data_IF_781184939046
#
_entry.id   IF_781184939046
#
_cell.length_a   1.000
_cell.length_b   1.000
_cell.length_c   1.000
_cell.angle_alpha   90.00
_cell.angle_beta   90.00
_cell.angle_gamma   90.00
#
_symmetry.space_group_name_H-M   'P 1'
#
loop_
_entity.id
_entity.type
_entity.pdbx_description
1 polymer ?
#
# COMPACT_ATOMS: atom_id res chain seq x y z
N UNK A 1 -1.06 -26.30 7.86
CA UNK A 1 -0.52 -25.45 7.03
C UNK A 1 -0.09 -24.12 7.92
N UNK A 2 0.82 -23.76 8.96
CA UNK A 2 1.05 -22.12 9.61
C UNK A 2 0.91 -21.24 9.09
N UNK A 3 -0.20 -20.35 9.89
CA UNK A 3 -0.89 -18.83 9.62
C UNK A 3 0.22 -18.20 8.43
N UNK A 4 1.13 -18.71 9.05
CA UNK A 4 2.68 -17.68 8.06
C UNK A 4 2.63 -18.52 6.60
N UNK A 5 2.74 -19.91 6.82
CA UNK A 5 2.72 -20.21 5.66
C UNK A 5 1.55 -19.82 4.40
N UNK A 6 0.59 -20.22 5.23
CA UNK A 6 -1.31 -19.35 4.46
C UNK A 6 -0.84 -18.06 3.88
N UNK A 7 -0.13 -17.27 4.81
CA UNK A 7 -0.41 -15.72 4.67
C UNK A 7 0.57 -15.16 3.41
N UNK A 8 1.95 -16.51 3.03
CA UNK A 8 2.72 -16.22 2.30
C UNK A 8 2.38 -16.57 1.14
N UNK A 9 1.59 -17.45 0.86
CA UNK A 9 0.91 -18.10 -0.38
C UNK A 9 -0.10 -16.95 -0.33
N UNK A 10 -1.34 -16.50 0.33
CA UNK A 10 -2.27 -15.28 0.04
C UNK A 10 -1.45 -14.27 -0.89
N UNK A 11 -0.28 -13.64 0.25
CA UNK A 11 0.21 -12.05 -0.42
C UNK A 11 1.01 -12.64 -1.21
N UNK A 12 1.60 -13.47 -1.68
CA UNK A 12 2.67 -13.72 -3.03
C UNK A 12 1.15 -13.37 -3.90
N UNK A 13 0.12 -14.22 -4.38
CA UNK A 13 -0.92 -14.73 -5.31
C UNK A 13 -1.31 -13.00 -5.33
N UNK A 14 -1.68 -12.05 -4.18
CA UNK A 14 -1.85 -11.07 -4.65
C UNK A 14 -1.07 -9.80 -5.23
N UNK A 15 0.60 -10.46 -4.60
CA UNK A 15 1.70 -9.87 -5.34
C UNK A 15 1.45 -9.47 -7.02
N UNK A 16 1.32 -11.23 -7.59
CA UNK A 16 1.15 -11.11 -8.92
C UNK A 16 0.06 -10.21 -9.22
N UNK A 17 -1.13 -10.62 -8.64
CA UNK A 17 -2.32 -10.02 -9.40
C UNK A 17 -1.79 -8.48 -9.46
N UNK A 18 -1.09 -7.55 -8.24
CA UNK A 18 -1.21 -6.12 -8.46
C UNK A 18 0.28 -6.30 -9.51
N UNK A 19 1.18 -6.57 -10.13
CA UNK A 19 1.86 -6.87 -11.07
C UNK A 19 1.45 -7.20 -12.47
N UNK A 20 0.45 -7.63 -12.40
CA UNK A 20 -0.67 -7.76 -13.58
C UNK A 20 -1.59 -6.79 -14.25
N UNK A 21 -1.38 -5.91 -13.19
CA UNK A 21 -2.46 -4.33 -13.58
C UNK A 21 -1.33 -3.86 -13.77
N UNK A 22 -1.73 -2.12 -14.47
CA UNK A 22 -0.79 -1.53 -14.21
C UNK A 22 -0.86 -0.64 -13.53
N UNK A 23 -1.05 -0.87 -12.14
CA UNK A 23 -1.02 0.15 -11.06
C UNK A 23 0.35 0.26 -10.24
N UNK A 24 1.42 -1.03 -10.78
CA UNK A 24 2.63 -0.92 -10.47
C UNK A 24 3.49 -1.63 -11.78
N UNK A 25 4.99 -0.58 -11.59
CA UNK A 25 6.01 -0.70 -12.57
C UNK A 25 7.41 -1.30 -11.86
N UNK A 26 7.72 -2.56 -12.28
CA UNK A 26 9.25 -2.72 -11.60
C UNK A 26 9.08 -3.50 -10.24
N UNK A 27 9.71 -2.18 -9.28
CA UNK A 27 10.13 -2.96 -8.17
C UNK A 27 9.51 -1.37 -7.73
N UNK A 28 8.22 -0.73 -8.24
CA UNK A 28 6.92 0.08 -7.48
C UNK A 28 6.61 -0.54 -6.36
N UNK A 29 6.02 -0.05 -5.97
CA UNK A 29 4.74 -0.11 -4.87
C UNK A 29 5.12 -1.43 -4.10
N UNK A 30 4.41 -1.49 -3.33
CA UNK A 30 4.22 -2.73 -2.56
C UNK A 30 2.81 -3.06 -1.84
N UNK A 31 2.58 -4.36 -1.42
CA UNK A 31 1.63 -4.75 -1.03
C UNK A 31 2.19 -5.56 0.29
N UNK A 32 1.30 -5.61 1.63
CA UNK A 32 1.36 -6.27 2.78
C UNK A 32 -0.10 -7.26 3.63
N UNK A 33 0.09 -8.20 4.09
CA UNK A 33 -1.18 -9.07 4.95
C UNK A 33 -0.86 -8.76 5.79
N UNK A 34 -1.51 -8.45 6.86
CA UNK A 34 -2.04 -8.82 8.61
C UNK A 34 -2.01 -9.88 8.62
N UNK A 35 -0.91 -10.36 9.82
CA UNK A 35 -0.80 -12.26 10.23
C UNK A 35 -1.56 -12.13 11.05
N UNK A 36 -1.67 -11.35 12.23
CA UNK A 36 -2.19 -10.82 13.42
C UNK A 36 -1.87 -9.95 14.57
N UNK A 37 -2.27 -9.71 15.44
CA UNK A 37 -1.92 -8.51 16.43
C UNK A 37 -0.79 -7.91 16.42
N UNK A 38 -0.09 -8.59 16.04
CA UNK A 38 2.05 -8.76 16.06
C UNK A 38 2.87 -8.63 15.05
N UNK A 39 2.24 -9.20 13.86
CA UNK A 39 2.68 -9.46 12.61
C UNK A 39 2.26 -9.28 11.20
N UNK A 40 2.92 -8.26 10.45
CA UNK A 40 2.48 -8.62 8.97
C UNK A 40 3.16 -9.16 8.06
N UNK A 41 2.97 -9.40 6.98
CA UNK A 41 3.77 -9.74 5.61
C UNK A 41 3.82 -8.46 4.88
N UNK A 42 5.10 -8.33 4.17
CA UNK A 42 5.12 -7.43 2.92
C UNK A 42 5.73 -7.62 1.75
N UNK A 43 5.99 -7.15 0.69
CA UNK A 43 7.08 -7.49 -0.41
C UNK A 43 8.50 -6.83 -0.12
N UNK A 44 9.18 -7.47 -0.40
CA UNK A 44 10.85 -6.97 -0.26
C UNK A 44 11.65 -5.54 -1.19
N UNK A 45 12.16 -5.21 -0.76
CA UNK A 45 12.79 -3.74 -1.28
C UNK A 45 13.39 -4.14 -2.20
N UNK A 46 13.15 -3.75 -3.42
CA UNK A 46 14.00 -4.11 -4.62
C UNK A 46 13.87 -5.02 -5.50
N UNK A 47 12.60 -5.99 -5.33
CA UNK A 47 12.83 -7.16 -5.81
C UNK A 47 11.83 -6.79 -7.02
N UNK A 48 11.91 -7.23 -8.29
CA UNK A 48 11.03 -7.30 -9.46
C UNK A 48 10.11 -8.08 -8.86
N UNK A 49 8.85 -8.03 -9.23
CA UNK A 49 7.43 -9.02 -8.89
C UNK A 49 7.62 -10.15 -9.58
N UNK A 50 7.91 -9.97 -10.73
CA UNK A 50 8.50 -11.38 -11.37
C UNK A 50 9.57 -12.64 -11.25
N UNK A 51 10.51 -11.51 -9.80
CA UNK A 51 11.19 -12.36 -9.26
C UNK A 51 10.60 -13.01 -8.06
N UNK A 52 9.82 -12.63 -7.57
CA UNK A 52 8.96 -12.54 -6.25
C UNK A 52 8.80 -14.17 -5.93
N UNK A 53 9.27 -14.69 -4.98
CA UNK A 53 8.55 -16.08 -4.56
C UNK A 53 7.87 -15.89 -2.56
N UNK A 54 7.34 -16.90 -2.54
CA UNK A 54 6.95 -17.02 -1.45
C UNK A 54 7.31 -16.44 0.10
N UNK A 55 8.73 -17.11 0.07
CA UNK A 55 10.02 -17.11 0.90
C UNK A 55 10.65 -15.81 0.87
N UNK A 56 10.24 -14.95 -0.28
CA UNK A 56 11.35 -13.67 0.07
C UNK A 56 9.91 -12.67 0.67
N UNK A 57 8.44 -12.83 0.89
CA UNK A 57 8.11 -11.77 1.47
C UNK A 57 8.49 -12.16 3.03
N UNK A 58 8.49 -10.56 3.59
CA UNK A 58 9.26 -10.46 4.88
C UNK A 58 8.53 -10.18 5.79
N UNK A 59 8.71 -10.75 7.17
CA UNK A 59 7.61 -11.06 7.84
C UNK A 59 8.23 -9.86 9.09
N UNK A 60 7.34 -8.75 9.51
CA UNK A 60 7.78 -7.63 9.89
C UNK A 60 6.56 -7.48 11.68
N UNK A 61 7.71 -6.99 12.45
CA UNK A 61 6.76 -6.39 13.95
C UNK A 61 6.20 -5.41 13.88
N UNK A 62 4.55 -5.33 14.42
CA UNK A 62 3.50 -4.26 14.14
C UNK A 62 4.45 -3.19 15.06
N UNK A 63 4.76 -3.54 16.69
CA UNK A 63 4.74 -2.88 17.49
C UNK A 63 6.40 -1.80 17.22
N UNK A 64 7.61 -2.09 16.59
CA UNK A 64 8.55 -1.56 16.60
C UNK A 64 8.91 -1.67 14.71
N UNK A 65 8.05 -2.16 13.75
CA UNK A 65 9.13 -2.50 12.35
C UNK A 65 9.96 -3.15 12.29
N UNK A 66 10.75 -3.93 13.30
CA UNK A 66 11.74 -4.58 13.05
C UNK A 66 11.19 -6.22 12.43
N UNK A 67 12.19 -6.60 11.85
CA UNK A 67 12.10 -8.04 10.35
C UNK A 67 12.87 -8.98 11.01
N UNK A 68 12.12 -10.07 10.01
CA UNK A 68 13.14 -11.22 10.27
C UNK A 68 13.58 -11.45 9.08
N UNK A 69 14.55 -12.21 8.97
CA UNK A 69 15.28 -13.12 7.81
C UNK A 69 15.75 -12.03 7.45
N UNK A 70 17.58 -12.22 5.91
CA UNK A 70 18.16 -11.32 5.33
C UNK A 70 17.47 -10.58 4.43
N UNK A 71 16.43 -10.59 4.10
CA UNK A 71 15.80 -9.86 3.25
C UNK A 71 15.54 -8.55 3.69
N UNK A 72 15.15 -7.56 2.85
CA UNK A 72 14.81 -6.17 3.40
C UNK A 72 13.22 -6.27 2.84
N UNK A 73 12.10 -5.65 4.18
CA UNK A 73 11.43 -4.95 3.63
C UNK A 73 11.15 -4.22 2.95
N UNK A 74 10.13 -3.81 2.22
CA UNK A 74 10.11 -2.55 1.36
C UNK A 74 10.30 -0.97 2.16
N UNK A 75 11.09 -0.57 1.36
CA UNK A 75 11.69 0.88 1.78
C UNK A 75 10.48 1.59 2.85
N UNK A 76 9.28 1.61 2.38
CA UNK A 76 8.35 1.81 2.87
C UNK A 76 7.60 1.54 4.13
N UNK A 77 7.80 0.46 4.35
CA UNK A 77 7.56 -1.13 5.57
C UNK A 77 6.87 0.33 6.48
N UNK A 78 7.88 1.24 7.11
CA UNK A 78 7.34 2.13 8.15
C UNK A 78 5.76 2.95 7.91
N UNK A 79 5.40 2.56 6.79
CA UNK A 79 4.22 3.31 6.58
C UNK A 79 3.14 2.17 6.89
N UNK A 80 3.53 1.20 6.51
CA UNK A 80 2.49 -0.07 6.87
C UNK A 80 2.32 -0.59 7.98
N UNK A 81 3.62 -0.75 8.82
CA UNK A 81 3.89 -0.24 10.36
C UNK A 81 2.70 0.53 11.10
N UNK A 82 3.02 1.65 10.70
CA UNK A 82 2.70 2.69 11.33
C UNK A 82 0.72 2.17 11.15
N UNK A 83 0.13 2.62 9.81
CA UNK A 83 -1.21 2.57 9.66
C UNK A 83 -1.63 1.01 10.21
N UNK A 84 -0.73 -0.29 10.18
CA UNK A 84 -1.45 -1.17 11.06
C UNK A 84 -1.47 -1.16 12.92
N UNK A 85 -0.45 -0.78 13.27
CA UNK A 85 -0.59 0.15 14.36
C UNK A 85 -1.97 0.70 15.06
N UNK A 86 -2.02 1.43 14.18
CA UNK A 86 -3.45 2.51 14.67
C UNK A 86 -4.42 2.02 13.92
N UNK A 87 -4.81 1.29 13.20
CA UNK A 87 -5.95 0.59 12.71
C UNK A 87 -6.30 -0.91 12.62
N UNK A 88 -6.80 -1.30 13.61
CA UNK A 88 -6.62 -2.67 13.93
C UNK A 88 -8.06 -3.13 12.83
N UNK A 89 -8.57 -2.82 12.09
CA UNK A 89 -9.51 -3.43 11.37
C UNK A 89 -9.06 -2.89 9.98
N UNK A 90 -7.73 -2.88 9.60
CA UNK A 90 -7.26 -2.73 8.43
C UNK A 90 -6.06 -4.01 8.24
N UNK A 91 -6.26 -5.19 7.41
CA UNK A 91 -5.62 -6.50 7.53
C UNK A 91 -4.47 -6.74 6.16
N UNK A 92 -5.07 -5.36 5.08
CA UNK A 92 -4.45 -5.59 3.73
C UNK A 92 -3.79 -4.34 3.46
N UNK A 93 -2.91 -3.93 2.83
CA UNK A 93 -2.56 -2.48 2.54
C UNK A 93 -1.98 -2.58 0.82
N UNK A 94 -1.99 -1.87 0.56
CA UNK A 94 -1.62 -1.81 -0.73
C UNK A 94 -0.98 -0.17 -1.30
N UNK A 95 -0.17 -0.19 -1.71
CA UNK A 95 0.53 0.97 -2.38
C UNK A 95 1.02 0.80 -3.84
N UNK A 96 0.43 1.81 -4.56
CA UNK A 96 0.51 1.65 -5.75
C UNK A 96 1.09 2.74 -6.82
N UNK A 97 1.99 3.49 -7.94
CA UNK A 97 2.17 4.09 -8.44
C UNK A 97 1.53 4.65 -9.93
N UNK A 98 0.45 4.36 -10.02
CA UNK A 98 -0.36 4.42 -11.49
C UNK A 98 -0.48 5.55 -11.89
N UNK A 99 -0.76 5.41 -12.98
CA UNK A 99 -0.83 6.86 -13.79
C UNK A 99 -1.31 8.30 -13.69
N UNK A 100 -3.12 8.07 -13.48
CA UNK A 100 -4.09 8.75 -12.98
C UNK A 100 -3.50 9.22 -11.73
N UNK A 101 -3.45 8.59 -10.67
CA UNK A 101 -3.26 8.65 -9.27
C UNK A 101 -1.75 9.39 -9.05
N UNK A 102 -0.97 9.04 -9.90
CA UNK A 102 0.74 9.69 -9.98
C UNK A 102 -0.12 11.46 -10.50
N UNK A 103 -0.55 11.68 -11.60
CA UNK A 103 -1.26 13.18 -11.99
C UNK A 103 -2.04 13.69 -10.44
N UNK A 104 -3.03 13.41 -10.27
CA UNK A 104 -3.86 13.88 -8.96
C UNK A 104 -2.56 14.21 -7.91
N UNK A 105 -1.99 13.15 -7.41
CA UNK A 105 -0.98 13.32 -6.52
C UNK A 105 -0.06 14.59 -6.81
N UNK A 106 0.64 14.63 -8.20
CA UNK A 106 1.63 15.68 -8.23
C UNK A 106 1.14 17.04 -8.47
N UNK A 107 -0.21 16.84 -8.95
CA UNK A 107 -0.95 18.58 -8.61
C UNK A 107 -1.80 18.71 -7.13
N UNK A 108 -1.85 17.84 -6.37
CA UNK A 108 -1.82 17.71 -4.83
C UNK A 108 -3.50 17.96 -4.67
N UNK A 109 -3.87 17.17 -6.10
CA UNK A 109 -5.78 17.13 -6.03
C UNK A 109 -6.12 15.90 -5.34
N UNK A 110 -7.21 16.03 -4.28
CA UNK A 110 -7.81 15.04 -3.73
C UNK A 110 -8.95 14.41 -4.27
N UNK A 111 -8.96 12.92 -4.08
CA UNK A 111 -10.42 12.27 -4.66
C UNK A 111 -11.64 12.48 -3.96
N UNK A 112 -12.06 13.48 -4.85
CA UNK A 112 -13.49 13.69 -4.43
C UNK A 112 -14.69 12.85 -5.16
N UNK A 113 -15.82 12.55 -4.88
CA UNK A 113 -17.16 11.90 -5.37
C UNK A 113 -18.02 12.22 -4.92
N UNK A 114 -18.92 13.60 -5.81
CA UNK A 114 -19.73 14.69 -5.40
C UNK A 114 -19.11 16.00 -5.01
N UNK A 115 -19.33 15.85 -3.29
CA UNK A 115 -18.88 16.85 -2.21
C UNK A 115 -17.75 16.88 -1.53
N UNK A 116 -17.96 15.28 -1.17
CA UNK A 116 -16.91 14.54 0.08
C UNK A 116 -15.84 13.92 -0.60
N UNK A 117 -14.85 14.50 0.15
CA UNK A 117 -13.36 13.76 0.22
C UNK A 117 -13.05 12.71 0.41
N UNK A 118 -13.00 11.62 -0.32
CA UNK A 118 -13.31 10.10 -0.18
C UNK A 118 -11.35 9.79 0.00
N UNK A 119 -10.26 10.42 -0.56
CA UNK A 119 -8.94 10.37 -0.24
C UNK A 119 -8.13 11.83 -0.54
N UNK A 120 -7.91 11.83 1.20
CA UNK A 120 -7.05 13.22 1.03
C UNK A 120 -5.58 13.30 0.43
N UNK A 121 -5.54 14.21 0.42
CA UNK A 121 -3.49 14.31 0.03
C UNK A 121 -2.92 14.75 1.47
N UNK A 122 -1.64 13.53 1.31
CA UNK A 122 -1.23 13.78 2.69
C UNK A 122 -0.21 15.08 2.77
N UNK A 123 0.32 15.49 3.67
CA UNK A 123 1.43 16.66 3.65
C UNK A 123 3.38 16.09 2.70
N UNK A 124 3.66 16.77 1.43
CA UNK A 124 5.13 16.17 1.60
C UNK A 124 6.31 15.98 2.01
N UNK A 125 6.36 14.78 1.97
CA UNK A 125 7.72 14.45 2.17
C UNK A 125 8.81 13.35 1.53
N UNK A 126 9.86 13.46 1.38
CA UNK A 126 10.52 12.92 0.76
C UNK A 126 10.10 10.78 0.46
N UNK A 127 10.07 10.19 -0.12
CA UNK A 127 9.80 8.73 -0.17
C UNK A 127 10.50 8.04 1.09
N UNK A 128 9.78 6.78 1.45
CA UNK A 128 10.80 6.27 2.61
C UNK A 128 11.12 6.62 3.80
N UNK A 129 11.21 7.73 4.07
CA UNK A 129 11.52 8.56 5.26
C UNK A 129 9.85 8.20 6.43
N UNK A 130 11.06 8.72 7.94
CA UNK A 130 10.12 8.86 8.73
C UNK A 130 8.84 9.55 8.80
N UNK A 131 8.95 10.90 8.27
CA UNK A 131 8.03 12.05 8.32
C UNK A 131 6.63 11.90 7.20
N UNK A 132 7.08 11.36 6.10
CA UNK A 132 6.08 10.40 5.05
C UNK A 132 5.39 9.36 5.85
N UNK A 133 5.71 8.67 6.26
CA UNK A 133 5.02 7.40 7.33
C UNK A 133 4.01 7.96 7.98
N UNK A 134 4.64 9.05 9.12
CA UNK A 134 3.91 9.46 9.74
C UNK A 134 2.89 10.34 9.29
N UNK A 135 2.89 11.69 7.88
CA UNK A 135 1.90 11.89 7.44
C UNK A 135 1.42 11.72 6.92
N UNK A 136 1.62 9.94 6.24
CA UNK A 136 0.25 9.15 5.80
C UNK A 136 -0.68 8.61 6.64
N UNK A 137 0.19 8.04 7.93
CA UNK A 137 -0.68 7.91 8.94
C UNK A 137 -1.95 8.43 9.66
N UNK A 138 -1.19 9.76 9.73
CA UNK A 138 -2.22 10.63 10.31
C UNK A 138 -3.57 10.73 9.15
N UNK A 139 -3.51 10.51 8.18
CA UNK A 139 -4.65 10.62 7.53
C UNK A 139 -5.30 9.26 7.57
N UNK A 140 -4.51 8.13 7.95
CA UNK A 140 -5.39 7.04 7.82
C UNK A 140 -6.33 7.25 9.65
N UNK A 141 -6.46 8.24 10.48
CA UNK A 141 -7.36 8.28 11.34
C UNK A 141 -8.69 8.57 11.02
N UNK A 142 -8.68 9.05 9.51
CA UNK A 142 -10.49 9.13 8.93
C UNK A 142 -10.36 8.44 8.38
N UNK A 143 -9.92 8.12 7.07
CA UNK A 143 -9.91 7.58 5.96
C UNK A 143 -9.21 6.37 5.83
N UNK A 144 -10.03 5.40 4.68
CA UNK A 144 -9.30 4.17 4.43
C UNK A 144 -8.37 4.36 3.28
N UNK A 145 -8.03 5.50 2.81
CA UNK A 145 -6.88 5.60 1.47
C UNK A 145 -6.49 7.10 1.58
N UNK A 146 -4.91 7.02 0.90
CA UNK A 146 -4.52 8.39 0.96
C UNK A 146 -3.62 8.47 -0.40
N UNK A 147 -4.17 9.85 -0.81
CA UNK A 147 -3.13 10.04 -2.22
C UNK A 147 -1.57 10.76 -0.97
N UNK A 148 -0.40 10.28 -1.66
CA UNK A 148 0.43 10.74 -1.30
C UNK A 148 1.11 11.93 -2.51
N UNK A 149 1.33 13.03 -1.30
CA UNK A 149 2.12 13.82 -2.40
C UNK A 149 3.06 13.85 -3.42
N UNK A 150 2.93 13.91 -4.41
CA UNK A 150 3.87 13.97 -5.24
C UNK A 150 4.58 12.38 -5.20
N UNK A 151 3.84 11.75 -4.91
CA UNK A 151 4.36 9.95 -4.92
C UNK A 151 3.77 9.08 -5.44
N UNK A 152 2.41 8.90 -4.45
CA UNK A 152 1.42 7.21 -5.32
C UNK A 152 0.21 7.46 -4.69
N UNK A 153 -0.41 6.61 -4.31
CA UNK A 153 -1.60 6.07 -3.52
C UNK A 153 -1.54 5.11 -2.64
N UNK A 154 -2.06 4.97 -1.59
CA UNK A 154 -2.13 3.68 -0.71
C UNK A 154 -3.59 4.07 0.02
N UNK A 155 -3.56 2.55 -0.35
CA UNK A 155 -5.27 1.98 0.42
C UNK A 155 -4.67 0.89 1.23
N UNK A 156 -5.95 0.33 2.63
CA UNK A 156 -6.11 -0.43 3.46
C UNK A 156 -7.55 -0.68 3.55
N UNK A 157 -7.15 -2.22 3.78
CA UNK A 157 -9.07 -2.52 3.66
C UNK A 157 -8.43 -3.93 5.01
N UNK A 158 -10.18 -4.27 4.78
CA UNK A 158 -10.34 -5.72 5.65
C UNK A 158 -9.59 -6.99 5.10
N UNK A 159 -9.38 -7.49 3.45
CA UNK A 159 -8.97 -8.12 2.74
C UNK A 159 -7.93 -7.48 1.67
N UNK A 160 -6.76 -8.44 1.33
CA UNK A 160 -6.03 -8.23 -0.21
C UNK A 160 -7.02 -7.94 -1.24
N UNK A 161 -8.00 -8.60 -1.71
CA UNK A 161 -9.45 -8.21 -2.79
C UNK A 161 -9.65 -7.47 -2.37
N UNK A 162 -10.12 -6.85 -1.52
CA UNK A 162 -10.82 -5.71 -1.32
C UNK A 162 -9.41 -4.31 -1.66
N UNK A 163 -8.29 -4.20 -1.02
CA UNK A 163 -7.46 -3.32 -1.03
C UNK A 163 -7.30 -2.59 -2.60
N UNK A 164 -6.62 -4.15 -3.19
CA UNK A 164 -6.64 -4.35 -4.67
C UNK A 164 -7.86 -3.96 -5.60
N UNK A 165 -8.65 -4.14 -5.45
CA UNK A 165 -10.13 -3.73 -6.24
C UNK A 165 -10.24 -2.31 -6.07
N UNK A 166 -10.37 -1.56 -4.72
CA UNK A 166 -10.25 -0.36 -4.22
C UNK A 166 -9.38 0.46 -5.18
N UNK A 167 -7.96 0.11 -5.03
CA UNK A 167 -6.75 0.88 -5.84
C UNK A 167 -7.28 0.51 -7.08
N UNK A 168 -7.05 -0.46 -8.09
CA UNK A 168 -7.96 0.07 -9.37
C UNK A 168 -8.93 0.22 -9.71
N UNK A 169 -10.40 0.45 -8.65
CA UNK A 169 -11.12 1.41 -9.10
C UNK A 169 -10.94 2.72 -9.11
N UNK A 170 -10.10 3.24 -8.13
CA UNK A 170 -9.54 4.47 -7.96
C UNK A 170 -8.94 5.08 -8.73
N UNK A 171 -7.83 4.39 -9.61
CA UNK A 171 -7.21 4.74 -10.66
C UNK A 171 -8.03 4.63 -11.98
N UNK A 172 -8.69 4.28 -12.32
CA UNK A 172 -9.95 3.93 -13.10
C UNK A 172 -10.66 5.38 -12.76
N UNK A 173 -11.24 5.72 -12.04
CA UNK A 173 -12.12 6.78 -11.65
C UNK A 173 -11.56 8.33 -11.58
N UNK A 174 -10.17 8.26 -11.35
CA UNK A 174 -9.02 8.95 -11.59
C UNK A 174 -8.67 9.43 -12.69
N UNK A 175 -8.87 8.63 -13.99
CA UNK A 175 -8.88 9.16 -15.18
C UNK A 175 -9.70 9.82 -15.50
N UNK A 176 -10.92 9.22 -14.91
CA UNK A 176 -12.52 10.20 -15.56
C UNK A 176 -12.55 11.81 -15.28
N UNK A 177 -12.09 11.48 -13.44
CA UNK A 177 -11.70 13.26 -13.13
C UNK A 177 -10.71 13.73 -13.83
N UNK A 178 -9.95 13.41 -14.80
CA UNK A 178 -8.95 13.99 -15.37
C UNK A 178 -9.01 14.58 -16.79
N UNK A 179 -10.83 13.86 -17.09
CA UNK A 179 -11.06 14.12 -18.37
C UNK A 179 -10.66 12.80 -19.51
N UNK A 180 -9.97 11.68 -19.02
CA UNK A 180 -10.53 10.46 -19.64
C UNK A 180 -11.66 9.91 -20.16
N UNK A 181 -11.47 9.80 -21.22
CA UNK A 181 -12.72 9.02 -22.06
C UNK A 181 -13.22 7.66 -21.91
#
# INVERSE_FOLDING_TARGET
MSRLAEGRKELFEYALKLSETKLVFGTWGNISLRLCDKYYLITPSGIDYKELTPELLVRVRISDGAYFGDVKPSSESKMHTLIYRNRKDINAIVHTHSTNIQILSSIRKPFIVGEKVIYPVSKYSPSSTKKLALNVAKEFEQYNGVIIANHGFVVGAKSLEEALNIASETEIQAGVLLGEK
#
